data_IF_623258790885
#
_entry.id   IF_623258790885
#
_cell.length_a   1.000
_cell.length_b   1.000
_cell.length_c   1.000
_cell.angle_alpha   90.00
_cell.angle_beta   90.00
_cell.angle_gamma   90.00
#
_symmetry.space_group_name_H-M   'P 1'
#
loop_
_entity.id
_entity.type
_entity.pdbx_description
1 polymer ?
#
# COMPACT_ATOMS: atom_id res chain seq x y z
N UNK A 1 17.53 4.96 -62.22
CA UNK A 1 17.70 3.69 -61.43
C UNK A 1 17.65 4.81 -59.76
N UNK A 2 16.46 4.71 -59.14
CA UNK A 2 15.98 5.46 -58.26
C UNK A 2 16.60 5.19 -56.83
N UNK A 3 16.98 5.64 -55.61
CA UNK A 3 17.63 5.69 -54.66
C UNK A 3 16.56 5.17 -53.81
N UNK A 4 17.17 3.76 -53.14
CA UNK A 4 15.85 3.47 -51.88
C UNK A 4 16.33 4.42 -51.01
N UNK A 5 14.95 4.74 -50.44
CA UNK A 5 14.60 5.32 -49.18
C UNK A 5 15.06 4.50 -47.49
N UNK A 6 15.72 4.37 -46.68
CA UNK A 6 15.47 4.28 -45.57
C UNK A 6 14.28 4.10 -44.67
N UNK A 7 14.17 2.71 -44.05
CA UNK A 7 12.77 2.83 -43.16
C UNK A 7 12.75 3.86 -42.03
N UNK A 8 11.55 4.46 -41.99
CA UNK A 8 11.26 5.37 -40.93
C UNK A 8 11.07 4.56 -39.30
N UNK A 9 11.66 4.88 -38.55
CA UNK A 9 11.92 3.97 -37.11
C UNK A 9 10.47 4.48 -36.76
N UNK A 10 9.53 4.18 -36.64
CA UNK A 10 8.30 4.14 -35.49
C UNK A 10 8.83 4.31 -34.23
N UNK A 11 8.95 6.17 -33.89
CA UNK A 11 9.26 6.89 -32.27
C UNK A 11 7.49 7.11 -32.41
N UNK A 12 7.00 6.64 -31.22
CA UNK A 12 7.20 6.31 -29.74
C UNK A 12 5.65 6.14 -28.90
N UNK A 13 5.11 4.92 -29.00
CA UNK A 13 4.38 5.37 -27.65
C UNK A 13 5.19 5.60 -26.73
N UNK A 14 5.26 6.78 -25.92
CA UNK A 14 5.88 7.13 -25.01
C UNK A 14 4.54 6.71 -23.89
N UNK A 15 4.12 5.42 -23.12
CA UNK A 15 4.00 5.47 -22.35
C UNK A 15 4.65 5.25 -21.24
N UNK A 16 5.05 5.64 -20.70
CA UNK A 16 6.34 5.36 -19.83
C UNK A 16 6.39 4.40 -19.06
N UNK A 17 6.87 3.32 -19.10
CA UNK A 17 6.94 2.32 -18.98
C UNK A 17 7.66 2.23 -17.39
N UNK A 18 7.03 2.00 -16.45
CA UNK A 18 7.16 2.09 -15.36
C UNK A 18 8.23 1.46 -15.00
N UNK A 19 9.48 1.44 -13.76
CA UNK A 19 10.50 0.54 -13.46
C UNK A 19 9.49 -0.56 -12.82
N UNK A 20 10.41 -1.91 -13.00
CA UNK A 20 10.11 -3.21 -12.09
C UNK A 20 10.07 -2.82 -11.09
N UNK A 21 10.75 -1.64 -10.17
CA UNK A 21 10.86 -1.39 -9.07
C UNK A 21 9.69 -0.63 -8.39
N UNK A 22 9.19 0.24 -9.30
CA UNK A 22 8.05 0.86 -8.65
C UNK A 22 7.38 0.80 -9.27
N UNK A 23 7.70 -0.55 -9.97
CA UNK A 23 5.79 -1.21 -10.20
C UNK A 23 5.56 -2.28 -9.15
N UNK A 24 6.50 -2.82 -8.58
CA UNK A 24 6.49 -3.86 -6.81
C UNK A 24 6.13 -2.76 -6.21
N UNK A 25 6.80 -1.85 -5.86
CA UNK A 25 6.28 -0.50 -5.13
C UNK A 25 4.58 -0.20 -4.73
N UNK A 26 4.18 -0.66 -6.27
CA UNK A 26 2.78 0.19 -6.09
C UNK A 26 1.80 -1.04 -6.01
N UNK A 27 2.17 -2.18 -6.64
CA UNK A 27 1.28 -3.52 -6.01
C UNK A 27 1.21 -3.64 -4.78
N UNK A 28 2.48 -3.82 -4.13
CA UNK A 28 2.69 -3.68 -2.53
C UNK A 28 1.88 -2.65 -1.86
N UNK A 29 1.22 -1.50 -2.28
CA UNK A 29 0.12 -0.89 -1.90
C UNK A 29 -0.83 -1.05 -2.42
N UNK A 30 -1.40 -1.27 -3.47
CA UNK A 30 -2.50 -1.82 -3.49
C UNK A 30 -2.87 -3.35 -3.12
N UNK A 31 -1.84 -4.37 -2.50
CA UNK A 31 -2.00 -5.07 -2.34
C UNK A 31 -2.60 -5.10 -0.42
N UNK A 32 -2.11 -3.79 0.27
CA UNK A 32 -2.52 -3.57 1.64
C UNK A 32 -3.75 -2.71 1.61
N UNK A 33 -3.72 -1.92 0.44
CA UNK A 33 -5.60 -1.64 0.50
C UNK A 33 -6.22 -2.61 0.38
N UNK A 34 -6.46 -3.84 -0.24
CA UNK A 34 -6.90 -4.54 -0.57
C UNK A 34 -7.52 -5.44 0.82
N UNK A 35 -6.12 -5.90 1.45
CA UNK A 35 -6.16 -6.36 2.61
C UNK A 35 -7.18 -5.75 3.83
N UNK A 36 -7.21 -4.32 3.83
CA UNK A 36 -7.79 -3.03 4.82
C UNK A 36 -9.47 -3.45 3.89
N UNK A 37 -9.52 -3.71 2.91
CA UNK A 37 -10.73 -3.55 2.22
C UNK A 37 -11.50 -4.63 2.86
N UNK A 38 -11.09 -6.20 2.29
CA UNK A 38 -11.48 -7.47 3.46
C UNK A 38 -11.52 -7.14 5.07
N UNK A 39 -10.68 -6.72 5.45
CA UNK A 39 -10.91 -6.28 6.77
C UNK A 39 -12.21 -5.53 7.42
N UNK A 40 -12.46 -4.73 6.63
CA UNK A 40 -13.72 -3.83 7.26
C UNK A 40 -14.67 -4.86 6.54
N UNK A 41 -15.08 -5.21 5.61
CA UNK A 41 -15.57 -6.32 5.27
C UNK A 41 -16.18 -7.24 6.22
N UNK A 42 -15.09 -7.81 6.75
CA UNK A 42 -15.29 -8.55 7.96
C UNK A 42 -15.85 -7.85 9.55
N UNK A 43 -15.59 -6.62 9.49
CA UNK A 43 -16.09 -6.27 10.73
C UNK A 43 -17.49 -5.25 10.41
N UNK A 44 -17.64 -5.15 8.96
CA UNK A 44 -18.57 -4.45 8.68
C UNK A 44 -20.22 -5.57 9.22
N UNK A 45 -19.98 -6.61 9.44
CA UNK A 45 -21.07 -7.88 9.26
C UNK A 45 -21.25 -7.50 11.05
N UNK A 46 -23.06 -7.20 10.96
CA UNK A 46 -23.08 -7.17 12.26
C UNK A 46 -23.36 -8.65 12.79
N UNK A 47 -23.15 -8.57 14.11
CA UNK A 47 -23.29 -10.00 15.16
C UNK A 47 -21.78 -10.80 14.72
N UNK A 48 -20.84 -10.19 15.19
CA UNK A 48 -19.49 -11.58 14.95
C UNK A 48 -19.32 -12.43 16.05
N UNK A 49 -19.69 -13.74 15.13
CA UNK A 49 -19.58 -14.71 16.25
C UNK A 49 -18.39 -14.92 16.91
N UNK A 50 -17.58 -15.74 18.12
CA UNK A 50 -16.67 -15.48 18.34
C UNK A 50 -15.61 -16.41 17.40
N UNK A 51 -15.49 -17.30 16.53
CA UNK A 51 -15.25 -17.44 15.26
C UNK A 51 -14.73 -16.51 13.80
N UNK A 52 -15.89 -15.75 14.08
CA UNK A 52 -15.43 -14.45 12.99
C UNK A 52 -14.54 -13.65 14.03
N UNK A 53 -14.85 -12.94 15.00
CA UNK A 53 -14.01 -12.45 15.79
C UNK A 53 -12.59 -13.04 15.49
N UNK A 54 -12.66 -13.95 16.35
CA UNK A 54 -11.00 -13.97 16.13
C UNK A 54 -10.49 -14.54 14.63
N UNK A 55 -11.12 -14.63 13.12
CA UNK A 55 -11.11 -14.48 11.96
C UNK A 55 -10.53 -13.20 11.62
N UNK A 56 -11.40 -11.89 11.86
CA UNK A 56 -10.60 -11.07 12.35
C UNK A 56 -9.66 -10.53 12.48
N UNK A 57 -9.45 -10.78 13.76
CA UNK A 57 -8.39 -10.21 14.91
C UNK A 57 -7.07 -10.87 13.99
N UNK A 58 -7.04 -12.69 13.29
CA UNK A 58 -5.87 -12.94 11.89
C UNK A 58 -5.41 -11.63 11.39
N UNK A 59 -6.97 -11.64 10.47
CA UNK A 59 -6.65 -10.54 9.17
C UNK A 59 -6.31 -9.59 9.58
N UNK A 60 -6.41 -8.93 10.68
CA UNK A 60 -5.83 -7.42 11.12
C UNK A 60 -4.54 -7.54 11.45
N UNK A 61 -3.93 -8.83 12.16
CA UNK A 61 -2.61 -8.60 12.69
C UNK A 61 -2.25 -9.35 11.41
N UNK A 62 -2.37 -9.09 10.06
CA UNK A 62 -1.62 -9.71 9.06
C UNK A 62 -1.23 -8.41 7.80
N UNK A 63 -2.23 -7.15 8.31
CA UNK A 63 -1.78 -5.54 8.27
C UNK A 63 -0.68 -5.56 7.97
N UNK A 64 0.48 -5.52 9.19
CA UNK A 64 1.68 -5.30 9.56
C UNK A 64 2.68 -5.85 8.49
N UNK A 65 1.97 -7.06 8.28
CA UNK A 65 3.40 -7.97 7.39
C UNK A 65 2.98 -7.16 5.47
N UNK A 66 2.10 -6.70 5.38
CA UNK A 66 1.98 -5.82 4.00
C UNK A 66 2.47 -4.45 4.48
N UNK A 67 2.49 -3.72 5.57
CA UNK A 67 3.28 -2.68 5.73
C UNK A 67 4.93 -2.86 5.88
N UNK A 68 5.40 -3.73 6.43
CA UNK A 68 6.67 -4.34 5.57
C UNK A 68 6.98 -4.73 4.26
N UNK A 69 6.21 -5.32 3.50
CA UNK A 69 6.23 -5.42 2.33
C UNK A 69 6.32 -4.30 1.23
N UNK A 70 5.36 -2.88 1.89
CA UNK A 70 5.44 -1.67 1.17
C UNK A 70 7.22 -1.23 2.04
N UNK A 71 7.59 -1.58 2.85
CA UNK A 71 8.68 -0.92 3.42
C UNK A 71 10.08 -1.13 2.19
N UNK A 72 9.74 -2.91 2.37
CA UNK A 72 11.06 -3.41 1.63
C UNK A 72 10.68 -2.98 0.05
N UNK A 73 10.04 -2.76 -0.27
CA UNK A 73 9.98 -2.59 -1.89
C UNK A 73 9.83 -1.12 -2.14
N UNK A 74 9.89 -0.49 -1.24
CA UNK A 74 10.07 1.08 -1.03
C UNK A 74 11.64 1.36 -1.07
N UNK A 75 12.16 0.47 -0.31
CA UNK A 75 13.42 0.42 -0.09
C UNK A 75 14.26 -0.27 -1.60
N UNK A 76 14.17 -0.92 -2.48
CA UNK A 76 14.69 -1.29 -3.19
C UNK A 76 14.36 -0.55 -4.69
N UNK A 77 13.03 -0.01 -4.38
CA UNK A 77 12.79 1.25 -5.60
C UNK A 77 13.69 2.33 -5.45
N UNK A 78 13.53 2.99 -4.29
CA UNK A 78 14.73 3.91 -4.12
C UNK A 78 16.23 3.30 -4.12
N UNK A 79 16.81 2.35 -3.96
CA UNK A 79 18.02 1.73 -4.32
C UNK A 79 18.05 1.96 -5.53
N UNK A 80 17.36 1.20 -6.83
CA UNK A 80 17.30 1.23 -8.11
C UNK A 80 16.98 1.29 -9.54
N UNK A 81 16.37 2.88 -8.58
CA UNK A 81 15.94 4.23 -9.74
C UNK A 81 16.42 5.17 -9.09
N UNK A 82 17.94 5.31 -9.99
CA UNK A 82 18.54 6.47 -9.43
C UNK A 82 17.66 8.03 -9.78
N UNK A 83 17.43 8.90 -8.91
CA UNK A 83 16.49 10.11 -9.37
C UNK A 83 14.98 10.00 -9.18
N UNK A 84 14.72 8.41 -8.35
CA UNK A 84 13.05 8.94 -7.84
C UNK A 84 13.26 9.07 -6.75
N UNK A 85 12.78 10.41 -7.03
CA UNK A 85 12.31 11.50 -5.79
C UNK A 85 10.86 11.62 -5.30
N UNK A 86 9.82 10.71 -6.52
CA UNK A 86 8.71 10.83 -6.68
C UNK A 86 8.01 9.20 -6.76
N UNK A 87 7.08 9.05 -5.88
CA UNK A 87 6.04 8.28 -6.67
C UNK A 87 4.94 8.89 -7.33
N UNK A 88 5.03 8.87 -8.40
CA UNK A 88 4.16 9.63 -9.19
C UNK A 88 4.13 10.73 -8.76
N UNK A 89 4.94 11.99 -9.71
CA UNK A 89 5.03 13.32 -9.65
C UNK A 89 4.47 14.07 -8.79
N UNK A 90 4.78 13.96 -7.50
CA UNK A 90 4.66 14.66 -6.49
C UNK A 90 5.68 14.82 -5.96
N UNK A 91 6.78 16.19 -5.97
CA UNK A 91 8.24 16.57 -5.28
C UNK A 91 8.57 16.39 -3.89
N UNK A 92 8.49 14.84 -3.90
CA UNK A 92 8.70 14.09 -2.27
C UNK A 92 10.26 14.13 -2.33
N UNK A 93 10.93 15.29 -1.66
CA UNK A 93 11.58 15.25 -0.71
C UNK A 93 11.25 14.57 0.55
N UNK A 94 11.28 13.24 0.24
CA UNK A 94 10.69 12.12 1.37
C UNK A 94 11.81 11.66 1.20
N UNK A 95 13.06 12.35 2.58
CA UNK A 95 14.00 11.67 2.91
C UNK A 95 13.37 9.73 3.16
N UNK A 96 14.46 8.86 2.98
CA UNK A 96 13.77 7.67 3.44
C UNK A 96 13.58 7.15 4.70
N UNK A 97 14.09 8.36 5.21
CA UNK A 97 13.75 8.08 6.62
C UNK A 97 12.40 8.31 7.30
N UNK A 98 11.88 9.64 6.18
CA UNK A 98 10.33 9.96 6.51
C UNK A 98 9.18 9.13 6.31
N UNK A 99 10.02 7.99 5.19
CA UNK A 99 9.34 7.11 4.37
C UNK A 99 9.11 5.64 5.60
N UNK A 100 10.50 5.55 5.92
CA UNK A 100 10.99 4.64 7.01
C UNK A 100 9.74 4.99 8.39
N UNK A 101 9.89 6.27 8.75
CA UNK A 101 8.99 6.93 9.83
C UNK A 101 7.64 6.26 9.74
N UNK A 102 7.13 6.97 8.61
CA UNK A 102 5.55 6.89 7.94
C UNK A 102 5.34 5.10 8.31
N UNK A 103 6.02 4.22 7.98
CA UNK A 103 6.14 3.23 7.36
C UNK A 103 5.95 2.09 9.31
N UNK A 104 6.89 2.73 10.18
CA UNK A 104 6.85 2.24 11.63
C UNK A 104 5.53 3.26 11.98
N UNK A 105 5.04 3.95 11.85
CA UNK A 105 3.43 4.71 12.39
C UNK A 105 2.77 4.14 11.82
N UNK A 106 2.44 3.42 10.63
CA UNK A 106 1.13 2.66 10.22
C UNK A 106 1.46 0.98 10.96
N UNK A 107 2.39 0.32 10.67
CA UNK A 107 2.74 -0.72 12.00
C UNK A 107 2.39 -0.09 13.11
N UNK A 108 2.90 0.55 13.94
CA UNK A 108 2.04 1.25 15.43
C UNK A 108 0.63 1.16 15.68
N UNK A 109 0.18 1.88 14.60
CA UNK A 109 -1.54 2.08 14.39
C UNK A 109 -2.14 0.96 14.15
N UNK A 110 -1.97 -0.24 13.02
CA UNK A 110 -2.13 -1.57 13.11
C UNK A 110 -2.02 -2.52 14.43
N UNK A 111 -0.94 -2.48 15.14
CA UNK A 111 -1.35 -3.30 15.98
C UNK A 111 -1.63 -2.74 17.53
N UNK A 112 -1.70 -1.63 17.21
CA UNK A 112 -3.11 -1.02 18.39
C UNK A 112 -4.35 -1.07 18.20
N UNK A 113 -4.53 -1.18 16.73
CA UNK A 113 -5.83 -1.65 16.57
C UNK A 113 -6.11 -3.51 16.63
N UNK A 114 -4.83 -4.13 16.27
CA UNK A 114 -5.43 -5.52 16.80
C UNK A 114 -5.44 -5.44 18.13
N UNK A 115 -4.28 -5.10 18.95
CA UNK A 115 -4.34 -5.40 20.65
C UNK A 115 -6.50 -4.75 20.83
N UNK A 116 -6.35 -3.72 20.34
CA UNK A 116 -7.76 -3.58 21.16
C UNK A 116 -8.82 -4.85 20.90
N UNK A 117 -8.71 -4.93 19.02
CA UNK A 117 -9.92 -5.74 19.08
C UNK A 117 -9.08 -7.34 19.56
N UNK A 118 -8.60 -8.01 20.25
CA UNK A 118 -7.92 -8.63 21.36
C UNK A 118 -8.75 -8.54 22.91
N UNK A 119 -8.47 -7.19 23.16
CA UNK A 119 -8.56 -6.98 24.36
C UNK A 119 -9.42 -6.13 25.02
N UNK A 120 -10.25 -5.82 24.10
CA UNK A 120 -11.57 -4.88 24.53
C UNK A 120 -12.85 -5.51 23.67
N UNK A 121 -13.96 -5.87 24.08
CA UNK A 121 -15.08 -6.48 24.03
C UNK A 121 -15.79 -5.10 23.31
N UNK A 122 -16.47 -5.31 22.31
CA UNK A 122 -17.22 -4.18 21.87
C UNK A 122 -16.48 -2.70 21.52
N UNK A 123 -15.32 -3.22 21.03
CA UNK A 123 -14.79 -2.40 20.43
C UNK A 123 -14.50 -2.37 18.53
N UNK A 124 -15.38 -3.30 17.83
CA UNK A 124 -15.81 -3.86 16.88
C UNK A 124 -15.66 -2.20 15.97
N UNK A 125 -16.37 -1.72 16.21
CA UNK A 125 -17.07 -0.28 15.34
C UNK A 125 -15.78 1.22 15.67
N UNK A 126 -15.63 0.92 16.39
CA UNK A 126 -14.48 1.74 17.09
C UNK A 126 -12.86 1.67 15.94
N UNK A 127 -12.50 -0.23 15.73
CA UNK A 127 -11.24 -0.79 14.77
C UNK A 127 -11.95 -0.31 13.16
N UNK A 128 -13.16 -0.75 12.65
CA UNK A 128 -13.66 -0.23 12.05
C UNK A 128 -13.57 1.18 11.19
N UNK A 129 -14.29 2.05 12.15
CA UNK A 129 -13.82 3.46 11.70
C UNK A 129 -12.14 4.11 11.60
N UNK A 130 -11.03 3.26 12.79
CA UNK A 130 -9.94 3.67 12.65
C UNK A 130 -9.49 2.99 11.40
N UNK A 131 -9.78 2.35 10.49
CA UNK A 131 -9.27 1.84 8.98
C UNK A 131 -9.73 2.10 7.91
N UNK A 132 -11.32 2.71 8.61
CA UNK A 132 -11.56 3.11 7.31
C UNK A 132 -10.77 4.84 7.47
N UNK A 133 -10.45 5.42 8.32
CA UNK A 133 -9.78 6.35 8.00
C UNK A 133 -8.45 6.42 7.57
N UNK A 134 -8.00 4.82 8.08
CA UNK A 134 -6.48 4.33 7.79
C UNK A 134 -6.36 4.54 6.30
N UNK A 135 -7.75 3.75 5.31
CA UNK A 135 -7.76 3.57 3.87
C UNK A 135 -7.80 4.76 3.32
N UNK A 136 -8.96 5.44 3.63
CA UNK A 136 -9.11 7.11 3.35
C UNK A 136 -7.55 7.83 3.29
N UNK A 137 -6.92 7.71 4.49
CA UNK A 137 -5.52 8.57 4.56
C UNK A 137 -4.34 7.91 3.23
N UNK A 138 -4.28 6.45 2.63
CA UNK A 138 -3.64 6.07 2.05
C UNK A 138 -4.12 6.06 -0.04
N UNK A 139 -4.94 6.63 -0.07
CA UNK A 139 -5.63 6.57 -1.22
C UNK A 139 -5.07 7.20 -2.67
N UNK A 140 -3.97 8.37 -1.96
CA UNK A 140 -2.98 9.26 -2.35
C UNK A 140 -1.57 8.48 -3.14
N UNK A 141 -1.57 7.23 -2.40
CA UNK A 141 0.01 6.33 -2.80
C UNK A 141 -0.66 5.51 -3.61
N UNK A 142 -1.57 4.88 -3.85
CA UNK A 142 -2.30 3.70 -5.00
C UNK A 142 -2.56 4.71 -6.22
N UNK A 143 -1.91 4.27 -7.54
CA UNK A 143 -2.11 5.54 -8.71
C UNK A 143 -3.34 4.75 -9.50
N UNK A 144 -3.97 5.14 -9.96
CA UNK A 144 -4.98 4.91 -11.31
C UNK A 144 -4.37 4.42 -12.26
#
# INVERSE_FOLDING_TARGET
>A
MSPTSPTSPTTGNSSADLSIWEQAYHEAWRHFQASILDTLDMLGCLGLSPEHRQMTIEQLGRLPIEVDNIRRTGQAMFQHVPGCQTVRGHHLTYFIDDFIRDCHMLDFKLNMMSWRLMNRPNSERTVYNRLLRLLNSINDRIPN
#
